data_IF_554653170716
#
_entry.id   IF_554653170716
#
_cell.length_a   1.000
_cell.length_b   1.000
_cell.length_c   1.000
_cell.angle_alpha   90.00
_cell.angle_beta   90.00
_cell.angle_gamma   90.00
#
_symmetry.space_group_name_H-M   'P 1'
#
loop_
_entity.id
_entity.type
_entity.pdbx_description
1 polymer ?
#
# COMPACT_ATOMS: atom_id res chain seq x y z
N UNK A 1 -12.35 4.54 -5.12
CA UNK A 1 -12.35 4.37 -3.58
C UNK A 1 -12.61 5.60 -3.07
N UNK A 2 -12.53 6.44 -3.73
CA UNK A 2 -13.28 7.65 -2.99
C UNK A 2 -14.82 8.01 -2.98
N UNK A 3 -15.19 7.38 -3.79
CA UNK A 3 -16.95 6.96 -3.77
C UNK A 3 -16.88 6.01 -2.97
N UNK A 4 -16.47 4.72 -2.19
CA UNK A 4 -16.87 3.76 -1.75
C UNK A 4 -17.92 4.68 -0.32
N UNK A 5 -19.09 3.79 0.14
CA UNK A 5 -19.81 4.17 1.66
C UNK A 5 -19.50 2.90 2.26
N UNK A 6 -19.01 3.94 3.55
CA UNK A 6 -18.80 2.75 4.75
C UNK A 6 -19.59 2.72 5.64
N UNK A 7 -20.27 1.63 6.17
CA UNK A 7 -20.86 1.34 7.21
C UNK A 7 -20.39 1.20 8.25
N UNK A 8 -20.38 1.86 9.07
CA UNK A 8 -19.74 1.89 10.52
C UNK A 8 -20.69 1.90 11.43
N UNK A 9 -20.19 1.12 12.24
CA UNK A 9 -21.22 1.28 13.65
C UNK A 9 -20.72 2.74 14.42
N UNK A 10 -21.75 3.59 14.41
CA UNK A 10 -21.62 4.71 15.40
C UNK A 10 -20.85 5.24 16.52
N UNK A 11 -19.71 5.92 16.78
CA UNK A 11 -18.72 5.84 17.87
C UNK A 11 -17.72 4.69 18.36
N UNK A 12 -17.64 3.89 17.10
CA UNK A 12 -16.82 2.76 17.31
C UNK A 12 -15.78 3.04 16.68
N UNK A 13 -14.50 2.62 17.01
CA UNK A 13 -13.42 2.99 16.20
C UNK A 13 -12.84 2.29 15.31
N UNK A 14 -12.36 2.43 13.90
CA UNK A 14 -12.02 1.97 13.12
C UNK A 14 -10.71 1.48 12.07
N UNK A 15 -10.19 -0.11 12.22
CA UNK A 15 -8.60 0.21 12.02
C UNK A 15 -8.87 -0.89 10.63
N UNK A 16 -8.17 0.06 9.55
CA UNK A 16 -7.55 -1.03 8.49
C UNK A 16 -6.25 -1.99 9.13
N UNK A 17 -7.35 -3.58 9.07
CA UNK A 17 -5.74 -3.94 9.01
C UNK A 17 -4.58 -4.59 8.24
N UNK A 18 -4.79 -4.31 6.87
CA UNK A 18 -4.42 -4.78 5.55
C UNK A 18 -4.43 -3.70 4.63
N UNK A 19 -3.89 -3.23 3.59
CA UNK A 19 -3.94 -2.69 2.35
C UNK A 19 -2.57 -2.44 2.08
N UNK A 20 -2.29 -2.53 0.65
CA UNK A 20 -1.68 -2.58 -0.21
C UNK A 20 -1.58 -3.30 -1.72
N UNK A 21 -0.32 -3.00 -2.57
CA UNK A 21 -0.42 -3.79 -3.74
C UNK A 21 1.39 -4.14 -4.23
N UNK A 22 1.43 -4.92 -4.97
CA UNK A 22 2.78 -5.06 -4.98
C UNK A 22 3.14 -4.39 -6.26
N UNK A 23 4.61 -4.55 -6.24
CA UNK A 23 5.64 -3.89 -7.31
C UNK A 23 7.18 -4.20 -7.07
N UNK A 24 7.13 -4.32 -8.76
CA UNK A 24 8.86 -4.90 -8.51
C UNK A 24 10.00 -3.38 -8.25
N UNK A 25 11.21 -3.51 -6.98
CA UNK A 25 11.49 -2.83 -7.09
C UNK A 25 12.31 -2.11 -8.62
N UNK A 26 12.32 -0.84 -8.62
CA UNK A 26 12.82 -0.17 -9.64
C UNK A 26 12.49 0.00 -11.07
N UNK A 27 11.20 -1.12 -11.68
CA UNK A 27 11.08 -1.01 -12.48
C UNK A 27 9.40 0.16 -12.24
N UNK A 28 9.64 0.41 -13.34
CA UNK A 28 8.61 1.84 -13.61
C UNK A 28 7.61 1.64 -14.99
N UNK A 29 6.72 2.57 -14.95
CA UNK A 29 5.61 1.89 -15.61
C UNK A 29 4.40 3.00 -15.63
N UNK A 30 3.37 2.23 -16.04
CA UNK A 30 1.42 2.65 -16.15
C UNK A 30 1.10 2.53 -14.68
N UNK A 31 0.99 4.14 -14.09
CA UNK A 31 0.63 3.86 -13.04
C UNK A 31 -1.01 3.41 -12.61
N UNK A 32 -1.57 3.25 -13.49
CA UNK A 32 -2.83 3.15 -13.68
C UNK A 32 -3.56 1.17 -13.95
N UNK A 33 -2.07 0.63 -14.69
CA UNK A 33 -2.53 -0.72 -14.85
C UNK A 33 -1.15 -1.40 -13.46
N UNK A 34 -2.37 -2.41 -13.30
CA UNK A 34 -2.05 -3.13 -11.99
C UNK A 34 -0.73 -4.39 -12.58
N UNK A 35 -1.15 -4.76 -13.46
CA UNK A 35 -0.09 -5.67 -14.38
C UNK A 35 1.07 -5.33 -14.86
N UNK A 36 1.26 -4.21 -14.37
CA UNK A 36 2.95 -3.40 -14.99
C UNK A 36 3.41 -3.66 -13.70
N UNK A 37 3.16 -3.96 -12.54
CA UNK A 37 3.92 -4.47 -11.31
C UNK A 37 5.40 -3.35 -11.01
N UNK A 38 4.69 -1.87 -11.81
CA UNK A 38 5.39 -0.33 -11.24
C UNK A 38 5.47 -0.08 -10.43
N UNK A 39 6.69 0.61 -9.42
CA UNK A 39 6.56 1.26 -8.42
C UNK A 39 5.37 2.60 -8.65
N UNK A 40 5.22 2.66 -9.95
CA UNK A 40 4.37 3.86 -10.29
C UNK A 40 2.82 3.54 -10.14
N UNK A 41 2.27 2.20 -10.23
CA UNK A 41 0.91 1.95 -9.68
C UNK A 41 0.98 1.39 -8.60
N UNK A 42 1.84 0.97 -7.80
CA UNK A 42 1.93 0.59 -6.78
C UNK A 42 2.16 2.36 -5.71
N UNK A 43 2.35 2.86 -5.75
CA UNK A 43 2.20 4.33 -5.05
C UNK A 43 1.07 4.96 -5.11
N UNK A 44 1.09 5.23 -7.04
CA UNK A 44 -1.04 5.54 -6.76
C UNK A 44 -1.61 4.76 -6.00
N UNK A 45 -1.52 3.60 -5.94
CA UNK A 45 -2.18 2.57 -5.39
C UNK A 45 -2.85 2.52 -3.59
N UNK A 46 -1.24 3.43 -3.10
CA UNK A 46 -1.23 3.60 -1.96
C UNK A 46 -2.01 5.31 -1.86
N UNK A 47 -1.68 6.24 -2.94
CA UNK A 47 -2.25 7.55 -2.50
C UNK A 47 -4.17 7.44 -2.73
N UNK A 48 -4.54 6.46 -3.47
CA UNK A 48 -5.87 6.22 -4.02
C UNK A 48 -6.44 5.73 -2.51
N UNK A 49 -5.34 5.21 -1.68
CA UNK A 49 -6.27 4.31 -0.52
C UNK A 49 -6.15 5.42 0.70
N UNK A 50 -5.30 6.18 0.67
CA UNK A 50 -4.73 7.33 1.57
C UNK A 50 -6.16 8.52 1.35
N UNK A 51 -6.53 8.27 0.59
CA UNK A 51 -7.09 9.91 0.06
C UNK A 51 -8.92 9.21 0.50
N UNK A 52 -8.92 7.90 0.04
CA UNK A 52 -9.84 7.45 0.35
C UNK A 52 -10.38 7.13 2.28
N UNK A 53 -9.17 6.66 3.00
CA UNK A 53 -9.18 6.62 4.20
C UNK A 53 -9.64 8.23 4.82
N UNK A 54 -9.67 9.90 4.49
CA UNK A 54 -10.14 10.43 4.60
C UNK A 54 -11.31 10.51 4.78
N UNK A 55 -12.26 9.83 4.17
CA UNK A 55 -13.85 9.72 3.81
C UNK A 55 -13.92 8.72 5.24
N UNK A 56 -13.48 7.93 5.80
CA UNK A 56 -14.16 6.89 6.84
C UNK A 56 -14.23 7.47 8.36
N UNK A 57 -15.38 7.48 8.46
CA UNK A 57 -15.70 7.71 9.88
C UNK A 57 -14.67 7.03 11.07
N UNK A 58 -14.48 7.66 11.86
CA UNK A 58 -13.40 7.31 13.09
C UNK A 58 -12.42 6.41 12.68
N UNK A 59 -11.86 6.44 11.52
CA UNK A 59 -10.35 5.13 11.42
C UNK A 59 -9.27 5.82 12.24
N UNK A 60 -9.14 4.88 13.54
CA UNK A 60 -8.19 5.20 14.01
C UNK A 60 -6.84 4.88 13.96
N UNK A 61 -6.84 4.15 12.96
CA UNK A 61 -5.07 3.41 12.43
C UNK A 61 -5.52 2.31 11.04
N UNK A 62 -4.25 2.02 10.56
CA UNK A 62 -4.17 1.82 9.31
C UNK A 62 -2.51 0.65 9.41
N UNK A 63 -2.84 -0.37 8.83
CA UNK A 63 -1.44 -1.26 8.69
C UNK A 63 -1.36 -1.47 6.80
N UNK A 64 -0.33 -1.18 6.38
CA UNK A 64 0.03 -1.61 5.21
C UNK A 64 0.48 -3.09 5.05
N UNK A 65 0.32 -3.64 4.07
CA UNK A 65 0.70 -4.80 3.80
C UNK A 65 1.72 -4.92 2.41
N UNK A 66 2.78 -5.09 2.33
CA UNK A 66 3.64 -5.26 4.12
C UNK A 66 4.69 -4.29 3.92
N UNK A 67 6.13 -4.27 4.98
CA UNK A 67 7.60 -3.72 5.04
C UNK A 67 8.36 -4.02 3.68
N UNK A 68 8.98 -5.39 4.04
CA UNK A 68 9.32 -6.37 3.22
C UNK A 68 8.93 -7.40 2.25
N UNK A 69 9.59 -7.20 0.74
CA UNK A 69 9.29 -8.54 0.10
C UNK A 69 9.64 -9.84 0.55
N UNK A 70 8.85 -10.00 0.44
CA UNK A 70 9.37 -11.92 1.49
C UNK A 70 8.88 -13.19 0.43
N UNK A 71 9.93 -14.39 1.05
CA UNK A 71 9.87 -15.29 -0.29
C UNK A 71 8.27 -16.00 0.01
N UNK A 72 7.61 -16.42 -1.25
CA UNK A 72 6.38 -16.86 -0.96
C UNK A 72 6.43 -17.90 -1.95
N UNK A 73 6.91 -19.22 -1.69
CA UNK A 73 6.75 -20.21 -2.72
C UNK A 73 5.44 -20.67 -3.43
N UNK A 74 4.17 -20.64 -2.63
CA UNK A 74 2.89 -20.66 -3.57
C UNK A 74 2.70 -19.08 -4.53
N UNK A 75 3.10 -18.26 -4.83
CA UNK A 75 2.78 -17.38 -5.35
C UNK A 75 3.82 -17.05 -6.60
N UNK A 76 3.45 -17.63 -7.43
CA UNK A 76 4.35 -17.71 -8.84
C UNK A 76 4.42 -16.80 -9.88
N UNK A 77 4.95 -16.10 -9.96
CA UNK A 77 5.27 -15.07 -11.10
C UNK A 77 6.29 -15.28 -11.76
N UNK A 78 6.63 -15.94 -12.99
CA UNK A 78 8.15 -16.03 -13.51
C UNK A 78 8.46 -14.87 -14.58
N UNK A 79 7.42 -14.44 -14.53
CA UNK A 79 8.16 -12.71 -15.41
C UNK A 79 8.24 -11.76 -14.06
N UNK A 80 7.43 -11.74 -13.13
CA UNK A 80 6.95 -10.61 -12.05
C UNK A 80 7.62 -10.97 -10.66
N UNK A 81 8.51 -11.42 -10.42
CA UNK A 81 9.15 -11.87 -9.23
C UNK A 81 9.50 -13.20 -8.67
N UNK A 82 9.06 -14.51 -9.50
CA UNK A 82 9.32 -16.12 -9.19
C UNK A 82 8.40 -15.67 -7.96
N UNK A 83 9.11 -16.74 -7.12
CA UNK A 83 8.42 -17.01 -5.78
C UNK A 83 8.32 -15.84 -4.35
N UNK A 84 8.09 -15.01 -4.46
CA UNK A 84 7.99 -13.81 -4.15
C UNK A 84 6.84 -13.13 -3.99
N UNK A 85 6.26 -12.82 -2.64
CA UNK A 85 5.16 -11.68 -2.31
C UNK A 85 6.50 -10.34 -2.78
N UNK A 86 5.81 -9.77 -3.20
CA UNK A 86 6.22 -8.35 -4.02
C UNK A 86 5.54 -7.46 -3.08
N UNK A 87 4.57 -7.16 -2.25
CA UNK A 87 4.34 -6.07 -1.40
C UNK A 87 4.36 -5.77 -0.93
N UNK A 88 5.98 -5.63 -0.22
CA UNK A 88 6.68 -4.96 0.37
C UNK A 88 6.84 -3.23 0.09
N UNK A 89 6.80 -2.52 0.70
CA UNK A 89 7.10 -0.92 0.64
C UNK A 89 8.78 -1.31 0.50
N UNK A 90 9.58 -2.47 1.10
CA UNK A 90 10.43 -2.03 0.84
C UNK A 90 11.23 -3.12 0.00
N UNK A 91 12.02 -3.23 -0.76
CA UNK A 91 12.70 -4.60 -1.49
C UNK A 91 12.93 -5.99 -0.58
N UNK A 92 13.74 -6.96 -0.75
CA UNK A 92 13.79 -7.56 -0.05
C UNK A 92 15.78 -7.37 0.36
N UNK A 93 16.13 -6.64 -0.72
CA UNK A 93 17.42 -5.83 -0.56
C UNK A 93 17.57 -4.76 0.39
N UNK A 94 16.20 -4.25 1.02
CA UNK A 94 15.97 -3.44 1.62
C UNK A 94 16.58 -2.35 1.13
N UNK A 95 15.65 -1.82 -0.27
CA UNK A 95 15.69 -0.80 -1.10
C UNK A 95 14.27 -0.25 -1.07
N UNK A 96 13.91 1.34 -0.70
CA UNK A 96 12.73 1.66 -0.20
C UNK A 96 11.88 2.08 -1.83
N UNK A 97 10.84 1.15 -1.85
CA UNK A 97 9.93 2.28 -3.43
C UNK A 97 9.34 2.89 -2.90
N UNK A 98 8.90 3.91 -4.31
CA UNK A 98 7.72 4.57 -4.43
C UNK A 98 6.70 5.23 -2.95
N UNK A 99 6.48 4.01 -2.52
CA UNK A 99 5.27 4.07 -2.27
C UNK A 99 5.79 3.74 -0.37
N UNK A 100 7.39 3.68 -0.07
CA UNK A 100 7.62 3.76 1.33
C UNK A 100 7.60 5.38 1.75
N UNK A 101 8.02 6.12 0.51
CA UNK A 101 7.60 7.90 0.84
C UNK A 101 6.59 8.19 1.05
N UNK A 102 5.75 7.79 0.16
CA UNK A 102 4.00 8.06 0.90
C UNK A 102 3.73 7.90 1.61
N UNK A 103 3.67 6.57 2.43
CA UNK A 103 3.13 6.07 3.64
C UNK A 103 4.57 6.77 4.88
N UNK A 104 5.83 7.37 4.60
CA UNK A 104 6.00 8.27 5.67
C UNK A 104 5.41 9.47 5.60
N UNK A 105 5.63 9.97 4.55
CA UNK A 105 5.05 11.47 4.64
C UNK A 105 3.38 11.63 4.90
N UNK A 106 2.40 10.27 5.04
CA UNK A 106 1.45 10.23 5.64
C UNK A 106 1.48 9.85 7.34
N UNK A 107 2.66 9.66 7.64
CA UNK A 107 2.29 9.06 8.94
C UNK A 107 3.18 10.71 9.61
N UNK A 108 4.39 11.10 9.32
CA UNK A 108 4.16 12.38 9.70
C UNK A 108 3.53 13.43 9.40
N UNK A 109 2.43 13.31 8.68
CA UNK A 109 1.36 14.42 8.62
C UNK A 109 0.01 13.35 9.74
N UNK A 110 -0.16 12.67 10.09
CA UNK A 110 -0.75 12.44 11.22
C UNK A 110 -0.16 12.71 12.31
N UNK A 111 1.21 13.33 12.39
CA UNK A 111 1.82 13.17 13.88
C UNK A 111 1.60 14.36 14.24
N UNK A 112 1.32 15.50 12.97
CA UNK A 112 1.54 16.60 13.46
C UNK A 112 -0.31 17.26 13.48
N UNK A 113 -0.85 15.97 13.58
CA UNK A 113 -2.39 16.12 13.57
C UNK A 113 -2.66 16.04 15.25
N UNK A 114 -1.90 15.87 15.84
CA UNK A 114 -2.31 14.88 16.91
C UNK A 114 -2.22 16.69 17.83
#
# INVERSE_FOLDING_TARGET
PDQAVWNVAPGKPLFISEFGGEALYGKHGDAEVKSSWSEDYQAQLYKDNLEMFKHIPNLRGTSPWILFDFRSPFRFHPHQGGEWNRKGLVSDQGQRKKAWYIMRDYYNQKKTEQ
#
